data_IF_057691657211
#
_entry.id   IF_057691657211
#
_cell.length_a   1.000
_cell.length_b   1.000
_cell.length_c   1.000
_cell.angle_alpha   90.00
_cell.angle_beta   90.00
_cell.angle_gamma   90.00
#
_symmetry.space_group_name_H-M   'P 1'
#
loop_
_entity.id
_entity.type
_entity.pdbx_description
1 polymer ?
#
# COMPACT_ATOMS: atom_id res chain seq x y z
N UNK A 1 -10.97 22.78 -1.15
CA UNK A 1 -10.91 21.22 -0.83
C UNK A 1 -12.06 20.92 -1.61
N UNK A 2 -12.07 20.06 -2.77
CA UNK A 2 -13.20 19.46 -3.14
C UNK A 2 -13.55 18.06 -2.96
N UNK A 3 -14.17 17.83 -2.03
CA UNK A 3 -13.92 16.21 -1.59
C UNK A 3 -15.05 15.66 -2.09
N UNK A 4 -15.84 15.65 -3.32
CA UNK A 4 -17.06 15.32 -4.26
C UNK A 4 -15.74 14.46 -5.19
N UNK A 5 -14.67 15.40 -5.55
CA UNK A 5 -13.39 15.21 -7.05
C UNK A 5 -12.33 14.10 -6.30
N UNK A 6 -12.75 13.70 -5.21
CA UNK A 6 -11.59 12.93 -4.93
C UNK A 6 -11.64 10.87 -4.39
N UNK A 7 -12.75 10.76 -4.90
CA UNK A 7 -13.28 9.65 -4.92
C UNK A 7 -13.73 9.31 -6.11
N UNK A 8 -12.58 7.70 -6.17
CA UNK A 8 -12.48 7.09 -7.24
C UNK A 8 -13.15 5.42 -7.26
N UNK A 9 -14.21 5.09 -7.89
CA UNK A 9 -14.55 3.93 -7.70
C UNK A 9 -14.22 2.84 -8.64
N UNK A 10 -13.37 1.86 -8.26
CA UNK A 10 -12.68 0.54 -8.30
C UNK A 10 -13.27 -0.68 -8.35
N UNK A 11 -13.00 -1.67 -8.96
CA UNK A 11 -13.68 -3.29 -9.07
C UNK A 11 -12.93 -3.81 -7.88
N UNK A 12 -13.49 -3.36 -6.43
CA UNK A 12 -12.78 -3.71 -5.39
C UNK A 12 -11.35 -3.01 -4.69
N UNK A 13 -10.72 -3.90 -3.68
CA UNK A 13 -9.41 -3.36 -2.90
C UNK A 13 -8.62 -3.47 -3.85
N UNK A 14 -8.18 -4.49 -4.28
CA UNK A 14 -7.33 -4.65 -4.59
C UNK A 14 -6.99 -3.66 -6.06
N UNK A 15 -7.95 -3.62 -6.93
CA UNK A 15 -7.64 -2.70 -8.02
C UNK A 15 -7.32 -1.42 -7.57
N UNK A 16 -8.05 -0.68 -6.33
CA UNK A 16 -7.30 0.25 -5.19
C UNK A 16 -6.24 0.38 -5.21
N UNK A 17 -5.28 -0.90 -4.59
CA UNK A 17 -4.43 -0.82 -4.48
C UNK A 17 -3.00 -0.88 -5.73
N UNK A 18 -3.63 -1.52 -6.79
CA UNK A 18 -2.78 -1.29 -7.32
C UNK A 18 -2.81 -0.12 -8.82
N UNK A 19 -3.89 0.45 -8.42
CA UNK A 19 -4.19 2.23 -9.11
C UNK A 19 -2.88 3.02 -8.02
N UNK A 20 -3.03 2.86 -6.77
CA UNK A 20 -2.52 3.97 -5.91
C UNK A 20 -0.65 3.09 -6.01
N UNK A 21 -0.35 2.18 -6.12
CA UNK A 21 1.06 1.95 -6.00
C UNK A 21 1.46 2.21 -7.42
N UNK A 22 0.85 1.88 -8.78
CA UNK A 22 1.26 2.25 -10.29
C UNK A 22 1.28 4.21 -10.00
N UNK A 23 0.53 4.22 -9.25
CA UNK A 23 0.31 6.10 -9.93
C UNK A 23 1.61 6.61 -9.04
N UNK A 24 1.97 6.44 -7.47
CA UNK A 24 2.53 7.13 -6.69
C UNK A 24 4.09 6.46 -7.01
N UNK A 25 4.12 5.82 -6.87
CA UNK A 25 5.63 5.22 -6.34
C UNK A 25 6.58 5.27 -7.91
N UNK A 26 7.58 5.47 -7.42
CA UNK A 26 8.66 5.53 -8.30
C UNK A 26 9.63 4.45 -8.22
N UNK A 27 10.44 3.95 -9.21
CA UNK A 27 11.39 3.10 -8.76
C UNK A 27 12.75 3.17 -7.59
N UNK A 28 12.79 2.29 -6.74
CA UNK A 28 14.10 1.80 -5.89
C UNK A 28 13.44 3.17 -4.50
N UNK A 29 12.20 3.54 -4.27
CA UNK A 29 11.21 3.97 -3.50
C UNK A 29 10.97 3.39 -2.52
N UNK A 30 11.20 3.16 -1.37
CA UNK A 30 10.96 2.40 -0.04
C UNK A 30 9.18 2.77 0.39
N UNK A 31 8.52 1.73 0.27
CA UNK A 31 7.06 1.82 0.86
C UNK A 31 7.32 0.69 2.32
N UNK A 32 7.04 1.55 3.25
CA UNK A 32 6.38 1.00 4.85
C UNK A 32 5.00 -0.05 4.82
N UNK A 33 5.42 -0.96 5.25
CA UNK A 33 4.53 -2.23 5.25
C UNK A 33 4.16 -2.58 6.83
N UNK A 34 3.30 -2.15 7.79
CA UNK A 34 2.88 -2.82 8.73
C UNK A 34 2.94 -4.55 8.24
N UNK A 35 3.88 -4.96 9.93
CA UNK A 35 3.68 -6.85 9.71
C UNK A 35 3.07 -7.26 10.87
N UNK A 36 2.08 -7.96 11.15
CA UNK A 36 1.42 -8.24 9.93
C UNK A 36 0.32 -7.98 9.05
N UNK A 37 0.06 -8.06 7.85
CA UNK A 37 -0.67 -7.76 7.18
C UNK A 37 -1.11 -8.46 5.94
N UNK A 38 -2.41 -7.97 5.38
CA UNK A 38 -3.00 -8.53 4.22
C UNK A 38 -1.51 -8.84 3.01
N UNK A 39 -1.42 -9.55 1.87
CA UNK A 39 -0.46 -9.52 1.40
C UNK A 39 -0.73 -8.57 -0.12
N UNK A 40 -0.05 -8.22 -0.25
CA UNK A 40 -0.09 -6.76 -1.25
C UNK A 40 1.64 -5.82 -1.41
N UNK A 41 2.22 -6.52 -1.13
CA UNK A 41 3.60 -6.24 -1.64
C UNK A 41 4.38 -6.77 -2.43
N UNK A 42 3.60 -7.68 -3.70
CA UNK A 42 4.04 -7.68 -5.03
C UNK A 42 3.46 -6.58 -5.81
N UNK A 43 2.57 -6.11 -5.71
CA UNK A 43 2.48 -5.18 -6.80
C UNK A 43 3.43 -3.83 -6.31
N UNK A 44 4.13 -2.90 -5.10
CA UNK A 44 4.93 -2.56 -4.75
C UNK A 44 6.20 -2.84 -5.31
N UNK A 45 6.99 -3.99 -5.83
CA UNK A 45 7.84 -4.43 -6.15
C UNK A 45 7.52 -5.05 -7.69
N UNK A 46 6.55 -5.01 -8.27
CA UNK A 46 5.77 -4.57 -9.54
C UNK A 46 6.61 -3.39 -9.99
N UNK A 47 6.45 -2.42 -9.22
CA UNK A 47 6.68 -0.92 -10.18
C UNK A 47 8.00 -0.50 -9.45
N UNK A 48 8.66 -1.55 -9.22
CA UNK A 48 10.35 -1.34 -8.45
C UNK A 48 10.45 -0.47 -7.35
N UNK A 49 9.61 -0.26 -6.66
CA UNK A 49 9.40 0.01 -5.05
C UNK A 49 10.12 -1.14 -4.23
N UNK A 50 10.21 -0.68 -2.85
CA UNK A 50 11.40 -1.41 -1.96
C UNK A 50 10.22 -2.18 -0.66
N UNK A 51 9.39 -2.62 -0.94
CA UNK A 51 8.58 -3.16 0.65
C UNK A 51 9.45 -2.97 1.99
N UNK A 52 9.50 -2.57 2.58
CA UNK A 52 10.29 -1.73 4.33
C UNK A 52 9.09 -2.48 5.42
N UNK A 53 9.13 -3.50 5.66
CA UNK A 53 8.39 -4.04 6.86
C UNK A 53 8.28 -3.54 8.43
N UNK A 54 7.71 -2.85 8.77
CA UNK A 54 7.26 -2.63 9.70
C UNK A 54 6.57 -3.39 11.31
N UNK A 55 7.39 -4.44 11.87
CA UNK A 55 6.50 -5.29 12.60
C UNK A 55 6.16 -4.53 13.77
N UNK A 56 5.02 -5.02 14.39
CA UNK A 56 4.35 -5.11 15.32
C UNK A 56 3.87 -5.86 15.89
N UNK A 57 4.02 -5.52 17.49
CA UNK A 57 4.23 -7.01 18.40
C UNK A 57 2.47 -7.38 19.08
N UNK A 58 2.42 -8.47 19.28
CA UNK A 58 0.33 -8.87 19.47
C UNK A 58 0.53 -8.36 21.08
N UNK A 59 1.19 -8.28 21.61
CA UNK A 59 1.56 -7.98 23.13
C UNK A 59 1.26 -6.20 22.75
N UNK A 60 1.28 -5.28 22.36
CA UNK A 60 0.81 -3.88 22.06
C UNK A 60 -0.51 -4.17 21.26
N UNK A 61 -1.33 -5.11 20.79
CA UNK A 61 -2.55 -5.16 19.95
C UNK A 61 -2.36 -4.98 18.14
N UNK A 62 -0.73 -5.31 18.01
CA UNK A 62 -0.21 -5.43 16.74
C UNK A 62 -0.43 -3.53 16.44
N UNK A 63 -0.35 -2.70 17.21
CA UNK A 63 -0.56 -1.32 17.37
C UNK A 63 1.24 -0.77 17.17
#
# INVERSE_FOLDING_TARGET
>A
NRPETEILVTNGGMQALYVIFTGLINPGEEVLIPSPCFFFNGIIELVGGIPRYCPSEEDNNFA
#
